data_IF_658028650287
#
_entry.id   IF_658028650287
#
_cell.length_a   1.000
_cell.length_b   1.000
_cell.length_c   1.000
_cell.angle_alpha   90.00
_cell.angle_beta   90.00
_cell.angle_gamma   90.00
#
_symmetry.space_group_name_H-M   'P 1'
#
loop_
_entity.id
_entity.type
_entity.pdbx_description
1 polymer ?
2 non-polymer ?
3 water ?
#
# COMPACT_ATOMS: atom_id res chain seq x y z
N UNK A 1 -20.32 11.12 -14.09
CA UNK A 1 -21.13 10.17 -13.32
C UNK A 1 -20.75 8.75 -13.69
N UNK A 2 -20.80 7.87 -12.70
CA UNK A 2 -20.49 6.47 -12.94
C UNK A 2 -19.00 6.24 -13.10
N UNK A 3 -18.69 5.01 -13.51
CA UNK A 3 -17.31 4.61 -13.73
C UNK A 3 -16.64 4.09 -12.47
N UNK A 4 -15.49 3.48 -12.66
CA UNK A 4 -14.83 2.74 -11.59
C UNK A 4 -13.60 3.47 -11.11
N UNK A 5 -13.39 3.43 -9.80
CA UNK A 5 -12.26 4.08 -9.14
C UNK A 5 -11.40 3.06 -8.43
N UNK A 6 -10.09 3.19 -8.63
CA UNK A 6 -9.08 2.41 -7.90
C UNK A 6 -8.31 3.35 -7.00
N UNK A 7 -8.16 2.97 -5.75
CA UNK A 7 -7.30 3.66 -4.80
C UNK A 7 -5.98 2.91 -4.73
N UNK A 8 -4.90 3.57 -5.11
CA UNK A 8 -3.59 2.95 -5.23
C UNK A 8 -2.70 3.50 -4.13
N UNK A 9 -2.09 2.60 -3.36
CA UNK A 9 -1.25 3.03 -2.24
C UNK A 9 0.07 2.26 -2.26
N UNK A 10 1.01 2.76 -1.46
CA UNK A 10 2.39 2.26 -1.41
C UNK A 10 3.08 2.41 -2.76
N UNK A 11 2.89 3.56 -3.39
CA UNK A 11 3.73 3.91 -4.53
C UNK A 11 5.15 4.21 -4.05
N UNK A 12 6.15 4.01 -4.90
CA UNK A 12 7.50 4.50 -4.59
C UNK A 12 7.46 6.01 -4.38
N UNK A 13 8.26 6.50 -3.44
CA UNK A 13 8.27 7.94 -3.20
C UNK A 13 8.68 8.64 -4.49
N UNK A 14 8.03 9.76 -4.77
CA UNK A 14 8.30 10.49 -5.99
C UNK A 14 7.62 9.98 -7.24
N UNK A 15 6.76 8.96 -7.13
CA UNK A 15 6.07 8.44 -8.32
C UNK A 15 5.16 9.51 -8.91
N UNK A 16 5.32 9.76 -10.20
CA UNK A 16 4.56 10.80 -10.88
C UNK A 16 3.27 10.25 -11.48
N UNK A 17 2.35 11.16 -11.79
CA UNK A 17 1.10 10.76 -12.42
C UNK A 17 1.34 10.17 -13.81
N UNK A 18 2.34 10.69 -14.54
CA UNK A 18 2.66 10.13 -15.84
C UNK A 18 3.09 8.68 -15.74
N UNK A 19 3.87 8.35 -14.70
CA UNK A 19 4.26 6.96 -14.52
C UNK A 19 3.05 6.08 -14.23
N UNK A 20 2.11 6.60 -13.45
CA UNK A 20 0.93 5.82 -13.10
C UNK A 20 0.08 5.53 -14.33
N UNK A 21 -0.08 6.52 -15.22
CA UNK A 21 -0.82 6.27 -16.46
C UNK A 21 -0.17 5.18 -17.27
N UNK A 22 1.15 5.25 -17.44
CA UNK A 22 1.86 4.21 -18.16
C UNK A 22 1.56 2.83 -17.60
N UNK A 23 1.59 2.69 -16.28
CA UNK A 23 1.38 1.38 -15.67
C UNK A 23 -0.06 0.91 -15.82
N UNK A 24 -1.03 1.79 -15.61
CA UNK A 24 -2.41 1.32 -15.61
C UNK A 24 -3.01 1.23 -17.01
N UNK A 25 -2.40 1.87 -18.01
CA UNK A 25 -2.89 1.72 -19.38
C UNK A 25 -2.70 0.33 -19.95
N UNK A 26 -1.96 -0.55 -19.29
CA UNK A 26 -1.86 -1.92 -19.76
C UNK A 26 -3.20 -2.65 -19.71
N UNK A 27 -4.15 -2.19 -18.89
CA UNK A 27 -5.37 -2.95 -18.66
C UNK A 27 -6.61 -2.31 -19.22
N UNK A 28 -6.51 -1.13 -19.81
CA UNK A 28 -7.67 -0.48 -20.36
C UNK A 28 -7.42 1.00 -20.57
N UNK A 29 -8.51 1.70 -20.86
CA UNK A 29 -8.46 3.13 -21.16
C UNK A 29 -8.58 3.90 -19.84
N UNK A 30 -7.45 4.42 -19.35
CA UNK A 30 -7.48 5.20 -18.12
C UNK A 30 -8.22 6.51 -18.38
N UNK A 31 -9.23 6.79 -17.55
CA UNK A 31 -10.07 7.95 -17.76
C UNK A 31 -9.53 9.19 -17.06
N UNK A 32 -8.93 9.01 -15.88
CA UNK A 32 -8.44 10.13 -15.10
C UNK A 32 -7.49 9.57 -14.06
N UNK A 33 -6.58 10.41 -13.60
CA UNK A 33 -5.68 10.10 -12.50
C UNK A 33 -5.62 11.31 -11.58
N UNK A 34 -5.72 11.07 -10.27
CA UNK A 34 -5.48 12.10 -9.25
C UNK A 34 -4.37 11.63 -8.33
N UNK A 35 -3.47 12.54 -7.97
CA UNK A 35 -2.40 12.22 -7.04
C UNK A 35 -2.76 12.72 -5.65
N UNK A 36 -2.48 11.90 -4.64
CA UNK A 36 -2.73 12.26 -3.24
C UNK A 36 -1.45 12.71 -2.56
N UNK A 37 -0.62 13.45 -3.29
CA UNK A 37 0.59 14.01 -2.73
C UNK A 37 0.24 14.92 -1.55
N UNK A 38 1.09 14.98 -0.52
CA UNK A 38 2.42 14.39 -0.48
C UNK A 38 2.45 12.90 -0.11
N UNK A 39 1.28 12.28 0.04
CA UNK A 39 1.27 10.84 0.30
C UNK A 39 1.61 10.07 -0.97
N UNK A 40 2.14 8.87 -0.79
CA UNK A 40 2.51 8.01 -1.90
C UNK A 40 1.30 7.21 -2.39
N UNK A 41 0.19 7.92 -2.68
CA UNK A 41 -1.03 7.26 -3.13
C UNK A 41 -1.64 8.02 -4.31
N UNK A 42 -2.57 7.36 -5.00
CA UNK A 42 -3.21 7.96 -6.15
C UNK A 42 -4.58 7.30 -6.36
N UNK A 43 -5.38 7.94 -7.21
CA UNK A 43 -6.68 7.43 -7.62
C UNK A 43 -6.68 7.33 -9.13
N UNK A 44 -7.12 6.18 -9.64
CA UNK A 44 -7.12 5.89 -11.07
C UNK A 44 -8.54 5.49 -11.45
N UNK A 45 -9.07 6.08 -12.51
CA UNK A 45 -10.41 5.77 -12.97
C UNK A 45 -10.40 5.10 -14.33
N UNK A 46 -11.30 4.12 -14.48
CA UNK A 46 -11.66 3.51 -15.75
C UNK A 46 -13.17 3.66 -15.94
N UNK A 47 -13.60 3.88 -17.18
CA UNK A 47 -15.04 3.86 -17.42
C UNK A 47 -15.60 2.46 -17.25
N UNK A 48 -14.86 1.42 -17.66
CA UNK A 48 -15.34 0.04 -17.61
C UNK A 48 -14.95 -0.67 -16.33
N UNK A 49 -15.97 -1.23 -15.65
CA UNK A 49 -15.74 -2.04 -14.46
C UNK A 49 -14.81 -3.20 -14.74
N UNK A 50 -15.00 -3.89 -15.88
CA UNK A 50 -14.15 -5.06 -16.10
C UNK A 50 -12.68 -4.67 -16.25
N UNK A 51 -12.38 -3.50 -16.86
CA UNK A 51 -10.99 -3.04 -16.89
C UNK A 51 -10.44 -2.81 -15.49
N UNK A 52 -11.24 -2.17 -14.62
CA UNK A 52 -10.78 -1.91 -13.26
C UNK A 52 -10.52 -3.20 -12.49
N UNK A 53 -11.42 -4.20 -12.63
CA UNK A 53 -11.22 -5.48 -11.93
C UNK A 53 -9.94 -6.14 -12.40
N UNK A 54 -9.72 -6.18 -13.72
CA UNK A 54 -8.53 -6.84 -14.25
C UNK A 54 -7.27 -6.13 -13.77
N UNK A 55 -7.27 -4.79 -13.78
CA UNK A 55 -6.12 -4.03 -13.29
C UNK A 55 -5.86 -4.30 -11.82
N UNK A 56 -6.92 -4.29 -11.00
CA UNK A 56 -6.77 -4.56 -9.57
C UNK A 56 -6.18 -5.95 -9.34
N UNK A 57 -6.71 -6.96 -10.03
CA UNK A 57 -6.18 -8.32 -9.89
C UNK A 57 -4.74 -8.41 -10.33
N UNK A 58 -4.38 -7.68 -11.40
CA UNK A 58 -3.02 -7.80 -11.92
C UNK A 58 -2.00 -7.08 -11.04
N UNK A 59 -2.41 -6.02 -10.34
CA UNK A 59 -1.44 -5.16 -9.66
C UNK A 59 -1.51 -5.20 -8.15
N UNK A 60 -2.63 -5.58 -7.55
CA UNK A 60 -2.73 -5.53 -6.09
C UNK A 60 -1.74 -6.51 -5.46
N UNK A 61 -0.98 -6.01 -4.50
CA UNK A 61 0.02 -6.80 -3.77
C UNK A 61 1.13 -7.32 -4.69
N UNK A 62 1.50 -6.53 -5.69
CA UNK A 62 2.54 -6.90 -6.62
C UNK A 62 3.69 -5.90 -6.56
N UNK A 63 4.93 -6.34 -6.35
CA UNK A 63 6.05 -5.41 -6.44
C UNK A 63 6.34 -5.06 -7.90
N UNK A 64 5.58 -4.11 -8.46
CA UNK A 64 5.70 -3.80 -9.88
C UNK A 64 6.78 -2.77 -10.17
N UNK A 65 7.33 -2.14 -9.14
CA UNK A 65 8.41 -1.17 -9.28
C UNK A 65 9.69 -1.78 -8.73
N UNK A 66 10.83 -1.37 -9.29
CA UNK A 66 12.10 -1.92 -8.83
C UNK A 66 12.45 -1.42 -7.44
N UNK A 67 13.02 -2.31 -6.62
CA UNK A 67 13.53 -1.99 -5.29
C UNK A 67 12.47 -1.41 -4.38
N UNK A 68 11.23 -1.86 -4.57
CA UNK A 68 10.11 -1.40 -3.77
C UNK A 68 9.20 -2.58 -3.49
N UNK A 69 8.56 -2.55 -2.31
CA UNK A 69 7.66 -3.59 -1.91
C UNK A 69 6.38 -3.57 -2.71
N UNK A 70 5.38 -4.33 -2.25
CA UNK A 70 4.17 -4.51 -3.08
C UNK A 70 3.29 -3.27 -3.09
N UNK A 71 2.83 -2.91 -4.29
CA UNK A 71 1.82 -1.86 -4.43
C UNK A 71 0.47 -2.41 -4.00
N UNK A 72 -0.38 -1.54 -3.49
CA UNK A 72 -1.74 -1.90 -3.11
C UNK A 72 -2.72 -1.22 -4.05
N UNK A 73 -3.72 -1.97 -4.51
CA UNK A 73 -4.76 -1.45 -5.38
C UNK A 73 -6.11 -1.93 -4.85
N UNK A 74 -7.01 -0.98 -4.55
CA UNK A 74 -8.32 -1.29 -4.00
C UNK A 74 -9.39 -0.74 -4.94
N UNK A 75 -10.29 -1.60 -5.35
CA UNK A 75 -11.41 -1.21 -6.20
C UNK A 75 -12.54 -0.70 -5.33
N UNK A 76 -12.95 0.55 -5.54
CA UNK A 76 -14.10 1.06 -4.79
C UNK A 76 -15.37 0.41 -5.31
N UNK A 77 -16.41 0.47 -4.48
CA UNK A 77 -17.73 0.05 -4.90
C UNK A 77 -18.28 1.04 -5.93
N UNK A 78 -19.25 0.62 -6.74
CA UNK A 78 -19.90 1.58 -7.64
C UNK A 78 -20.41 2.79 -6.88
N UNK A 79 -20.31 3.94 -7.51
CA UNK A 79 -20.61 5.19 -6.85
C UNK A 79 -22.12 5.41 -6.66
N UNK A 80 -22.42 6.31 -5.73
CA UNK A 80 -23.70 6.98 -5.66
C UNK A 80 -23.57 8.33 -6.33
N UNK A 81 -24.58 8.69 -7.12
CA UNK A 81 -24.60 9.94 -7.85
C UNK A 81 -25.75 10.80 -7.33
N UNK A 82 -25.50 12.11 -7.23
CA UNK A 82 -26.43 13.06 -6.62
C UNK A 82 -26.82 14.18 -7.58
N UNK A 83 -26.62 13.97 -8.88
CA UNK A 83 -26.80 15.03 -9.86
C UNK A 83 -28.18 15.01 -10.46
N UNK B 3 -14.31 20.89 -11.22
CA UNK B 3 -14.63 20.43 -9.88
C UNK B 3 -13.42 20.14 -9.02
N UNK B 4 -13.65 19.43 -7.91
CA UNK B 4 -12.56 19.01 -7.05
C UNK B 4 -12.91 17.66 -6.44
N UNK B 5 -11.91 17.03 -5.83
CA UNK B 5 -12.11 15.68 -5.34
C UNK B 5 -11.27 15.47 -4.09
N UNK B 6 -11.81 14.69 -3.16
CA UNK B 6 -11.20 14.42 -1.87
C UNK B 6 -11.15 12.92 -1.64
N UNK B 7 -10.12 12.49 -0.90
CA UNK B 7 -10.08 11.14 -0.37
C UNK B 7 -10.17 11.23 1.14
N UNK B 8 -11.17 10.58 1.71
CA UNK B 8 -11.45 10.68 3.14
C UNK B 8 -11.22 9.30 3.76
N UNK B 9 -10.43 9.24 4.82
CA UNK B 9 -10.08 7.96 5.40
C UNK B 9 -10.17 8.02 6.92
N UNK B 10 -9.93 6.87 7.55
CA UNK B 10 -10.12 6.70 9.00
C UNK B 10 -11.57 7.00 9.40
N UNK B 11 -12.52 6.63 8.54
CA UNK B 11 -13.93 6.58 8.93
C UNK B 11 -14.20 5.36 9.79
N UNK B 12 -15.25 5.39 10.61
CA UNK B 12 -15.71 4.15 11.24
C UNK B 12 -16.07 3.11 10.19
N UNK B 13 -15.77 1.85 10.51
CA UNK B 13 -16.19 0.77 9.63
C UNK B 13 -17.71 0.81 9.50
N UNK B 14 -18.21 0.68 8.28
CA UNK B 14 -19.64 0.68 8.05
C UNK B 14 -20.29 2.03 7.84
N UNK B 15 -19.51 3.10 7.70
CA UNK B 15 -20.07 4.42 7.46
C UNK B 15 -20.82 4.43 6.12
N UNK B 16 -22.03 5.01 6.11
CA UNK B 16 -22.87 4.98 4.92
C UNK B 16 -22.51 6.13 3.98
N UNK B 17 -22.79 5.92 2.69
CA UNK B 17 -22.64 7.02 1.74
C UNK B 17 -23.57 8.17 2.10
N UNK B 18 -24.74 7.88 2.66
CA UNK B 18 -25.64 8.94 3.09
C UNK B 18 -24.97 9.81 4.16
N UNK B 19 -24.27 9.18 5.11
CA UNK B 19 -23.59 9.95 6.14
C UNK B 19 -22.47 10.82 5.57
N UNK B 20 -21.72 10.30 4.59
CA UNK B 20 -20.69 11.09 3.94
C UNK B 20 -21.32 12.25 3.17
N UNK B 21 -22.40 11.97 2.43
CA UNK B 21 -23.06 13.03 1.68
C UNK B 21 -23.52 14.15 2.61
N UNK B 22 -24.13 13.82 3.74
CA UNK B 22 -24.59 14.83 4.69
C UNK B 22 -23.42 15.65 5.23
N UNK B 23 -22.31 14.99 5.55
CA UNK B 23 -21.18 15.69 6.12
C UNK B 23 -20.58 16.66 5.11
N UNK B 24 -20.36 16.17 3.89
CA UNK B 24 -19.64 16.98 2.92
C UNK B 24 -20.53 17.97 2.18
N UNK B 25 -21.84 17.78 2.22
CA UNK B 25 -22.73 18.71 1.53
C UNK B 25 -22.76 20.09 2.19
N UNK B 26 -22.26 20.22 3.41
CA UNK B 26 -22.21 21.55 4.02
C UNK B 26 -21.23 22.47 3.32
N UNK B 27 -20.32 21.94 2.51
CA UNK B 27 -19.23 22.73 1.93
C UNK B 27 -19.26 22.83 0.43
N UNK B 28 -20.25 22.23 -0.23
CA UNK B 28 -20.32 22.32 -1.66
C UNK B 28 -21.33 21.32 -2.19
N UNK B 29 -21.45 21.30 -3.51
CA UNK B 29 -22.37 20.40 -4.19
C UNK B 29 -21.64 19.09 -4.47
N UNK B 30 -22.03 18.04 -3.72
CA UNK B 30 -21.45 16.71 -3.91
C UNK B 30 -22.08 16.04 -5.12
N UNK B 31 -21.24 15.70 -6.10
CA UNK B 31 -21.75 15.07 -7.32
C UNK B 31 -21.78 13.55 -7.20
N UNK B 32 -20.72 12.95 -6.65
CA UNK B 32 -20.58 11.50 -6.61
C UNK B 32 -19.79 11.12 -5.38
N UNK B 33 -20.09 9.93 -4.85
CA UNK B 33 -19.33 9.35 -3.74
C UNK B 33 -19.02 7.90 -4.11
N UNK B 34 -17.75 7.49 -3.97
CA UNK B 34 -17.37 6.08 -4.07
C UNK B 34 -16.89 5.61 -2.70
N UNK B 35 -17.56 4.61 -2.13
CA UNK B 35 -17.09 4.02 -0.89
C UNK B 35 -16.08 2.89 -1.14
N UNK B 36 -15.11 2.76 -0.26
CA UNK B 36 -14.13 1.67 -0.33
C UNK B 36 -14.40 0.73 0.84
N UNK B 37 -14.45 -0.58 0.55
CA UNK B 37 -14.71 -1.57 1.58
C UNK B 37 -13.62 -1.51 2.65
N UNK B 38 -13.97 -1.69 3.95
CA UNK B 38 -15.29 -1.92 4.55
C UNK B 38 -15.96 -0.63 4.99
N UNK B 39 -16.01 0.33 4.07
CA UNK B 39 -16.68 1.62 4.27
C UNK B 39 -15.99 2.48 5.31
N UNK B 40 -14.67 2.32 5.46
CA UNK B 40 -13.88 3.22 6.29
C UNK B 40 -13.09 4.24 5.48
N UNK B 41 -13.32 4.31 4.16
CA UNK B 41 -12.80 5.42 3.38
C UNK B 41 -13.71 5.65 2.18
N UNK B 42 -13.57 6.84 1.59
CA UNK B 42 -14.48 7.28 0.54
C UNK B 42 -13.76 8.27 -0.36
N UNK B 43 -14.19 8.30 -1.62
CA UNK B 43 -13.78 9.31 -2.59
C UNK B 43 -14.98 10.21 -2.83
N UNK B 44 -14.81 11.51 -2.65
CA UNK B 44 -15.91 12.47 -2.72
C UNK B 44 -15.60 13.48 -3.83
N UNK B 45 -16.53 13.64 -4.78
CA UNK B 45 -16.34 14.61 -5.86
C UNK B 45 -17.31 15.79 -5.72
N UNK B 46 -16.76 16.99 -5.87
CA UNK B 46 -17.49 18.25 -5.75
C UNK B 46 -17.62 18.95 -7.08
N UNK B 47 -18.70 19.72 -7.23
CA UNK B 47 -18.87 20.52 -8.44
C UNK B 47 -17.83 21.63 -8.60
N UNK B 48 -17.48 22.31 -7.52
CA UNK B 48 -16.63 23.50 -7.57
C UNK B 48 -15.23 23.18 -7.11
N UNK B 49 -14.24 23.80 -7.78
CA UNK B 49 -12.83 23.66 -7.42
C UNK B 49 -12.59 24.01 -5.97
N UNK B 50 -13.24 25.06 -5.47
CA UNK B 50 -12.95 25.55 -4.12
C UNK B 50 -13.44 24.61 -3.03
N UNK B 51 -14.45 23.76 -3.31
CA UNK B 51 -15.13 23.06 -2.22
C UNK B 51 -14.22 22.07 -1.51
N UNK B 52 -13.36 21.34 -2.23
CA UNK B 52 -12.51 20.37 -1.55
C UNK B 52 -11.58 21.06 -0.56
N UNK B 53 -11.06 22.24 -0.91
CA UNK B 53 -10.17 23.00 -0.02
C UNK B 53 -10.90 23.43 1.24
N UNK B 54 -12.13 23.94 1.09
CA UNK B 54 -12.90 24.39 2.24
C UNK B 54 -13.32 23.22 3.13
N UNK B 55 -13.76 22.11 2.52
CA UNK B 55 -14.13 20.94 3.31
C UNK B 55 -12.93 20.37 4.05
N UNK B 56 -11.78 20.29 3.38
CA UNK B 56 -10.59 19.80 4.08
C UNK B 56 -10.26 20.69 5.28
N UNK B 57 -10.33 22.02 5.11
CA UNK B 57 -10.05 22.89 6.24
C UNK B 57 -11.02 22.63 7.40
N UNK B 58 -12.29 22.38 7.07
CA UNK B 58 -13.31 22.18 8.09
C UNK B 58 -13.15 20.86 8.83
N UNK B 59 -12.80 19.79 8.11
CA UNK B 59 -13.01 18.44 8.62
C UNK B 59 -11.75 17.66 8.87
N UNK B 60 -10.63 18.02 8.24
CA UNK B 60 -9.43 17.21 8.37
C UNK B 60 -8.94 17.16 9.82
N UNK B 61 -8.61 15.94 10.27
CA UNK B 61 -8.08 15.69 11.63
C UNK B 61 -9.09 16.02 12.73
N UNK B 62 -10.38 15.94 12.43
CA UNK B 62 -11.41 16.12 13.43
C UNK B 62 -12.19 14.82 13.63
N UNK B 63 -12.54 14.48 14.87
CA UNK B 63 -13.36 13.27 15.14
C UNK B 63 -14.85 13.53 14.98
N UNK B 64 -15.30 13.57 13.72
CA UNK B 64 -16.69 13.88 13.41
C UNK B 64 -17.64 12.73 13.65
N UNK B 65 -17.11 11.53 13.95
CA UNK B 65 -17.94 10.38 14.29
C UNK B 65 -17.69 9.97 15.73
N UNK B 66 -18.77 9.55 16.41
CA UNK B 66 -18.65 9.07 17.78
C UNK B 66 -17.84 7.77 17.82
N UNK B 67 -17.21 7.52 18.97
CA UNK B 67 -16.48 6.28 19.21
C UNK B 67 -15.35 6.06 18.21
N UNK B 68 -14.83 7.12 17.60
CA UNK B 68 -13.80 6.92 16.60
C UNK B 68 -12.85 8.12 16.56
N UNK B 69 -11.64 7.86 16.08
CA UNK B 69 -10.61 8.87 16.02
C UNK B 69 -10.82 9.87 14.90
N UNK B 70 -9.83 10.74 14.67
CA UNK B 70 -10.02 11.83 13.72
C UNK B 70 -10.03 11.34 12.28
N UNK B 71 -10.94 11.90 11.50
CA UNK B 71 -11.00 11.58 10.08
C UNK B 71 -9.88 12.32 9.35
N UNK B 72 -9.38 11.71 8.29
CA UNK B 72 -8.32 12.26 7.46
C UNK B 72 -8.92 12.66 6.12
N UNK B 73 -8.63 13.89 5.67
CA UNK B 73 -9.17 14.40 4.43
C UNK B 73 -8.01 14.87 3.56
N UNK B 74 -7.81 14.20 2.43
CA UNK B 74 -6.71 14.51 1.51
C UNK B 74 -7.25 15.06 0.21
N UNK B 75 -6.66 16.15 -0.26
CA UNK B 75 -7.00 16.68 -1.57
C UNK B 75 -6.44 15.77 -2.66
N UNK B 76 -7.26 15.47 -3.67
CA UNK B 76 -6.87 14.65 -4.80
C UNK B 76 -6.47 15.59 -5.93
N UNK B 77 -5.19 15.63 -6.23
CA UNK B 77 -4.66 16.59 -7.18
C UNK B 77 -4.86 16.08 -8.60
N UNK B 78 -5.62 16.78 -9.42
CA UNK B 78 -5.92 16.27 -10.76
C UNK B 78 -4.72 16.39 -11.69
N UNK B 79 -4.76 15.60 -12.75
CA UNK B 79 -3.74 15.63 -13.77
C UNK B 79 -4.39 15.49 -15.14
N UNK C 4 22.59 -11.26 8.08
CA UNK C 4 22.14 -10.27 7.11
C UNK C 4 20.92 -10.80 6.37
N UNK C 5 19.98 -9.92 6.06
CA UNK C 5 18.69 -10.30 5.51
C UNK C 5 18.55 -9.79 4.08
N UNK C 6 17.98 -10.65 3.22
CA UNK C 6 17.59 -10.30 1.85
C UNK C 6 16.08 -10.48 1.70
N UNK C 7 15.42 -9.50 1.10
CA UNK C 7 14.02 -9.62 0.71
C UNK C 7 13.97 -9.93 -0.77
N UNK C 8 13.29 -11.02 -1.11
CA UNK C 8 13.26 -11.55 -2.47
C UNK C 8 11.83 -11.50 -2.96
N UNK C 9 11.61 -10.88 -4.12
CA UNK C 9 10.24 -10.70 -4.58
C UNK C 9 10.12 -11.00 -6.06
N UNK C 10 8.88 -11.01 -6.54
CA UNK C 10 8.55 -11.37 -7.92
C UNK C 10 9.01 -12.80 -8.23
N UNK C 11 8.82 -13.69 -7.28
CA UNK C 11 8.97 -15.10 -7.53
C UNK C 11 7.76 -15.63 -8.29
N UNK C 12 7.94 -16.63 -9.16
CA UNK C 12 6.76 -17.30 -9.73
C UNK C 12 5.87 -17.81 -8.60
N UNK C 13 4.56 -17.85 -8.86
CA UNK C 13 3.57 -17.93 -7.80
C UNK C 13 3.69 -19.19 -6.95
N UNK C 14 4.28 -20.25 -7.47
CA UNK C 14 4.38 -21.46 -6.67
C UNK C 14 5.75 -21.79 -6.13
N UNK C 15 6.64 -20.79 -6.06
CA UNK C 15 8.03 -21.08 -5.74
C UNK C 15 8.18 -21.59 -4.31
N UNK C 16 8.99 -22.63 -4.16
CA UNK C 16 9.17 -23.30 -2.88
C UNK C 16 10.44 -22.80 -2.17
N UNK C 17 10.49 -23.09 -0.88
CA UNK C 17 11.65 -22.72 -0.08
C UNK C 17 12.89 -23.49 -0.52
N UNK C 18 12.72 -24.77 -0.87
CA UNK C 18 13.86 -25.54 -1.35
C UNK C 18 14.41 -24.98 -2.65
N UNK C 19 13.55 -24.44 -3.51
CA UNK C 19 14.03 -23.78 -4.72
C UNK C 19 14.82 -22.52 -4.37
N UNK C 20 14.34 -21.76 -3.38
CA UNK C 20 15.08 -20.58 -2.91
C UNK C 20 16.42 -21.00 -2.30
N UNK C 21 16.41 -22.07 -1.51
CA UNK C 21 17.65 -22.54 -0.90
C UNK C 21 18.69 -22.90 -1.97
N UNK C 22 18.25 -23.58 -3.04
CA UNK C 22 19.20 -23.97 -4.07
C UNK C 22 19.80 -22.74 -4.75
N UNK C 23 18.95 -21.76 -5.07
CA UNK C 23 19.45 -20.58 -5.77
C UNK C 23 20.45 -19.83 -4.93
N UNK C 24 20.12 -19.57 -3.66
CA UNK C 24 20.94 -18.70 -2.84
C UNK C 24 22.13 -19.42 -2.21
N UNK C 25 22.08 -20.75 -2.09
CA UNK C 25 23.26 -21.45 -1.60
C UNK C 25 24.44 -21.38 -2.55
N UNK C 26 24.26 -20.94 -3.79
CA UNK C 26 25.40 -20.78 -4.66
C UNK C 26 26.36 -19.70 -4.17
N UNK C 27 25.92 -18.81 -3.28
CA UNK C 27 26.68 -17.63 -2.94
C UNK C 27 27.11 -17.57 -1.49
N UNK C 28 26.79 -18.58 -0.70
CA UNK C 28 27.19 -18.63 0.68
C UNK C 28 26.31 -19.61 1.42
N UNK C 29 26.52 -19.68 2.73
CA UNK C 29 25.78 -20.60 3.58
C UNK C 29 24.48 -19.92 4.01
N UNK C 30 23.36 -20.37 3.45
CA UNK C 30 22.06 -19.84 3.84
C UNK C 30 21.76 -20.28 5.26
N UNK C 31 21.44 -19.31 6.13
CA UNK C 31 21.09 -19.63 7.50
C UNK C 31 19.61 -19.97 7.66
N UNK C 32 18.73 -19.22 7.01
CA UNK C 32 17.30 -19.44 7.15
C UNK C 32 16.58 -18.88 5.92
N UNK C 33 15.35 -19.35 5.74
CA UNK C 33 14.46 -18.94 4.67
C UNK C 33 13.05 -18.88 5.24
N UNK C 34 12.36 -17.76 5.03
CA UNK C 34 10.94 -17.63 5.33
C UNK C 34 10.21 -17.31 4.05
N UNK C 35 9.06 -17.93 3.85
CA UNK C 35 8.27 -17.68 2.67
C UNK C 35 7.10 -16.76 3.00
N UNK C 36 6.72 -15.94 2.03
CA UNK C 36 5.63 -14.98 2.17
C UNK C 36 4.54 -15.34 1.17
N UNK C 37 3.35 -15.64 1.68
CA UNK C 37 2.24 -16.09 0.83
C UNK C 37 1.77 -14.97 -0.11
N UNK C 40 4.39 -14.29 -2.91
CA UNK C 40 5.34 -14.55 -3.98
C UNK C 40 6.71 -14.00 -3.62
N UNK C 41 6.99 -14.00 -2.33
CA UNK C 41 8.18 -13.37 -1.80
C UNK C 41 8.82 -14.29 -0.77
N UNK C 42 10.04 -13.95 -0.39
CA UNK C 42 10.74 -14.71 0.63
C UNK C 42 11.74 -13.79 1.31
N UNK C 43 12.21 -14.25 2.46
CA UNK C 43 13.29 -13.62 3.20
C UNK C 43 14.40 -14.64 3.35
N UNK C 44 15.62 -14.25 3.02
CA UNK C 44 16.77 -15.13 3.04
C UNK C 44 17.82 -14.54 3.96
N UNK C 45 18.34 -15.36 4.87
CA UNK C 45 19.32 -14.91 5.84
C UNK C 45 20.66 -15.57 5.56
N UNK C 46 21.72 -14.77 5.64
CA UNK C 46 23.10 -15.24 5.64
C UNK C 46 23.76 -14.78 6.93
N UNK C 47 24.70 -15.58 7.43
CA UNK C 47 25.55 -15.12 8.53
C UNK C 47 26.61 -14.13 8.07
N UNK C 48 26.98 -14.16 6.79
CA UNK C 48 27.98 -13.27 6.22
C UNK C 48 27.33 -12.17 5.39
N UNK C 49 27.58 -10.91 5.74
CA UNK C 49 27.07 -9.80 4.93
C UNK C 49 27.68 -9.84 3.53
N UNK C 50 28.94 -10.25 3.43
CA UNK C 50 29.61 -10.40 2.12
C UNK C 50 28.82 -11.33 1.21
N UNK C 51 28.40 -12.50 1.73
CA UNK C 51 27.65 -13.44 0.91
C UNK C 51 26.33 -12.85 0.47
N UNK C 52 25.61 -12.17 1.38
CA UNK C 52 24.34 -11.56 1.03
C UNK C 52 24.51 -10.55 -0.11
N UNK C 53 25.60 -9.77 -0.09
CA UNK C 53 25.79 -8.76 -1.14
C UNK C 53 26.13 -9.42 -2.48
N UNK C 54 27.00 -10.44 -2.46
CA UNK C 54 27.31 -11.13 -3.71
C UNK C 54 26.04 -11.76 -4.29
N UNK C 55 25.21 -12.38 -3.44
CA UNK C 55 23.94 -12.94 -3.92
C UNK C 55 23.03 -11.86 -4.48
N UNK C 56 22.91 -10.73 -3.78
CA UNK C 56 22.10 -9.63 -4.29
C UNK C 56 22.58 -9.19 -5.67
N UNK C 57 23.90 -8.99 -5.80
CA UNK C 57 24.43 -8.53 -7.09
C UNK C 57 24.21 -9.57 -8.17
N UNK C 58 24.30 -10.85 -7.80
CA UNK C 58 24.18 -11.92 -8.79
C UNK C 58 22.73 -12.13 -9.22
N UNK C 59 21.77 -11.96 -8.32
CA UNK C 59 20.41 -12.40 -8.59
C UNK C 59 19.42 -11.28 -8.83
N UNK C 60 19.65 -10.09 -8.29
CA UNK C 60 18.68 -9.02 -8.49
C UNK C 60 18.52 -8.70 -9.97
N UNK C 61 17.28 -8.65 -10.43
CA UNK C 61 16.92 -8.38 -11.83
C UNK C 61 17.29 -9.50 -12.78
N UNK C 62 17.57 -10.70 -12.28
CA UNK C 62 17.94 -11.79 -13.17
C UNK C 62 16.74 -12.69 -13.40
N UNK C 63 16.41 -13.07 -14.65
CA UNK C 63 15.32 -14.03 -14.87
C UNK C 63 15.82 -15.46 -14.69
N UNK C 64 15.94 -15.88 -13.43
CA UNK C 64 16.45 -17.21 -13.11
C UNK C 64 15.39 -18.30 -13.15
N UNK C 65 14.13 -17.94 -13.38
CA UNK C 65 13.07 -18.93 -13.49
C UNK C 65 12.54 -18.95 -14.93
N UNK C 66 12.28 -20.15 -15.42
CA UNK C 66 11.85 -20.30 -16.81
C UNK C 66 10.47 -19.68 -17.00
N UNK C 67 10.29 -19.01 -18.13
CA UNK C 67 9.00 -18.44 -18.54
C UNK C 67 8.48 -17.42 -17.53
N UNK C 68 9.37 -16.69 -16.89
CA UNK C 68 8.96 -15.72 -15.89
C UNK C 68 9.94 -14.54 -15.90
N UNK C 69 9.45 -13.40 -15.43
CA UNK C 69 10.23 -12.20 -15.45
C UNK C 69 11.31 -12.20 -14.38
N UNK C 70 12.10 -11.13 -14.34
CA UNK C 70 13.21 -11.08 -13.39
C UNK C 70 12.74 -11.01 -11.95
N UNK C 71 13.55 -11.62 -11.08
CA UNK C 71 13.34 -11.61 -9.64
C UNK C 71 13.98 -10.35 -9.08
N UNK C 72 13.57 -9.94 -7.89
CA UNK C 72 14.22 -8.83 -7.20
C UNK C 72 14.83 -9.33 -5.91
N UNK C 73 15.99 -8.79 -5.57
CA UNK C 73 16.68 -9.14 -4.32
C UNK C 73 17.13 -7.85 -3.68
N UNK C 74 16.67 -7.59 -2.46
CA UNK C 74 16.92 -6.32 -1.77
C UNK C 74 17.65 -6.58 -0.47
N UNK C 75 18.75 -5.87 -0.25
CA UNK C 75 19.53 -6.00 0.98
C UNK C 75 18.94 -5.17 2.12
N UNK C 76 18.75 -5.78 3.28
CA UNK C 76 18.32 -5.05 4.46
C UNK C 76 19.50 -4.56 5.28
N UNK C 77 19.31 -3.42 5.96
CA UNK C 77 20.33 -2.86 6.82
C UNK C 77 20.51 -3.73 8.07
N UNK C 78 21.68 -3.69 8.69
CA UNK C 78 21.88 -4.43 9.95
C UNK C 78 20.90 -3.94 11.02
N UNK C 79 20.50 -4.87 11.88
CA UNK C 79 19.61 -4.54 12.98
C UNK C 79 20.32 -3.70 14.04
N UNK D 4 8.55 -15.43 15.78
CA UNK D 4 7.92 -15.18 14.48
C UNK D 4 8.57 -14.00 13.76
N UNK D 5 8.22 -13.82 12.49
CA UNK D 5 8.80 -12.74 11.71
C UNK D 5 7.77 -12.20 10.73
N UNK D 6 7.85 -10.90 10.47
CA UNK D 6 6.91 -10.28 9.57
C UNK D 6 7.65 -9.36 8.64
N UNK D 7 7.05 -9.14 7.48
CA UNK D 7 7.52 -8.15 6.52
C UNK D 7 6.49 -7.03 6.50
N UNK D 8 6.93 -5.81 6.78
CA UNK D 8 6.03 -4.68 6.85
C UNK D 8 6.40 -3.73 5.73
N UNK D 9 5.40 -3.26 4.99
CA UNK D 9 5.61 -2.37 3.86
C UNK D 9 4.66 -1.19 3.96
N UNK D 10 4.86 -0.22 3.07
CA UNK D 10 4.17 1.06 3.07
C UNK D 10 4.32 1.80 4.41
N UNK D 11 5.55 1.84 4.88
CA UNK D 11 5.82 2.78 5.95
C UNK D 11 5.92 4.20 5.39
N UNK D 12 5.53 5.21 6.17
CA UNK D 12 5.72 6.59 5.72
C UNK D 12 7.19 6.86 5.47
N UNK D 13 7.45 7.74 4.51
CA UNK D 13 8.84 8.06 4.17
C UNK D 13 9.56 8.55 5.42
N UNK D 14 10.81 8.13 5.57
CA UNK D 14 11.62 8.55 6.69
C UNK D 14 11.40 7.77 7.97
N UNK D 15 10.47 6.80 7.98
CA UNK D 15 10.22 6.02 9.19
C UNK D 15 11.49 5.33 9.67
N UNK D 16 11.83 5.54 10.93
CA UNK D 16 13.04 5.04 11.54
C UNK D 16 12.84 3.66 12.16
N UNK D 17 13.95 2.96 12.38
CA UNK D 17 13.91 1.72 13.16
C UNK D 17 13.28 1.96 14.53
N UNK D 18 13.52 3.12 15.12
CA UNK D 18 12.94 3.44 16.43
C UNK D 18 11.42 3.47 16.35
N UNK D 19 10.88 4.12 15.32
CA UNK D 19 9.43 4.23 15.19
C UNK D 19 8.81 2.87 14.97
N UNK D 20 9.48 2.00 14.21
CA UNK D 20 8.98 0.65 14.01
C UNK D 20 8.96 -0.11 15.32
N UNK D 21 10.01 0.06 16.13
CA UNK D 21 10.05 -0.64 17.41
C UNK D 21 8.93 -0.17 18.34
N UNK D 22 8.64 1.13 18.34
CA UNK D 22 7.51 1.61 19.14
C UNK D 22 6.20 0.98 18.68
N UNK D 23 6.02 0.88 17.36
CA UNK D 23 4.79 0.29 16.83
C UNK D 23 4.67 -1.17 17.24
N UNK D 24 5.71 -1.96 17.00
CA UNK D 24 5.60 -3.41 17.07
C UNK D 24 5.87 -4.00 18.44
N UNK D 25 6.56 -3.27 19.33
CA UNK D 25 6.75 -3.75 20.69
C UNK D 25 5.46 -3.78 21.49
N UNK D 26 4.37 -3.20 20.97
CA UNK D 26 3.07 -3.28 21.61
C UNK D 26 2.50 -4.70 21.57
N UNK D 27 2.96 -5.53 20.65
CA UNK D 27 2.42 -6.87 20.46
C UNK D 27 3.41 -7.98 20.81
N UNK D 28 4.52 -7.64 21.45
CA UNK D 28 5.46 -8.66 21.89
C UNK D 28 6.84 -8.07 22.07
N UNK D 29 7.77 -8.97 22.44
CA UNK D 29 9.17 -8.59 22.56
C UNK D 29 9.80 -8.61 21.16
N UNK D 30 10.14 -7.44 20.65
CA UNK D 30 10.78 -7.33 19.35
C UNK D 30 12.26 -7.70 19.49
N UNK D 31 12.68 -8.74 18.78
CA UNK D 31 14.06 -9.21 18.86
C UNK D 31 14.99 -8.47 17.90
N UNK D 32 14.55 -8.23 16.67
CA UNK D 32 15.40 -7.58 15.67
C UNK D 32 14.53 -6.79 14.70
N UNK D 33 15.11 -5.74 14.13
CA UNK D 33 14.49 -4.95 13.08
C UNK D 33 15.53 -4.71 12.01
N UNK D 34 15.23 -5.14 10.77
CA UNK D 34 16.08 -4.87 9.62
C UNK D 34 15.33 -3.94 8.68
N UNK D 35 15.83 -2.70 8.54
CA UNK D 35 15.25 -1.76 7.59
C UNK D 35 15.65 -2.11 6.17
N UNK D 36 14.72 -1.95 5.22
CA UNK D 36 15.03 -2.14 3.80
C UNK D 36 15.29 -0.82 3.09
N UNK D 37 15.73 0.19 3.85
CA UNK D 37 16.26 1.42 3.27
C UNK D 37 17.18 1.07 2.12
N UNK D 38 17.00 1.69 0.95
CA UNK D 38 16.17 2.90 0.83
C UNK D 38 14.66 2.72 0.59
N UNK D 39 14.15 1.48 0.57
CA UNK D 39 12.71 1.28 0.46
C UNK D 39 12.01 1.57 1.79
N UNK D 40 10.70 1.84 1.70
CA UNK D 40 9.89 2.13 2.90
C UNK D 40 9.27 0.84 3.47
N UNK D 41 10.15 -0.14 3.73
CA UNK D 41 9.74 -1.43 4.27
C UNK D 41 10.73 -1.88 5.32
N UNK D 42 10.36 -2.92 6.09
CA UNK D 42 11.24 -3.43 7.13
C UNK D 42 10.85 -4.87 7.45
N UNK D 43 11.78 -5.57 8.09
CA UNK D 43 11.55 -6.92 8.59
C UNK D 43 11.67 -6.87 10.10
N UNK D 44 10.70 -7.44 10.81
CA UNK D 44 10.65 -7.40 12.27
C UNK D 44 10.60 -8.83 12.79
N UNK D 45 11.46 -9.14 13.76
CA UNK D 45 11.51 -10.45 14.42
C UNK D 45 10.93 -10.36 15.81
N UNK D 46 10.11 -11.35 16.18
CA UNK D 46 9.49 -11.48 17.49
C UNK D 46 10.02 -12.73 18.19
N UNK D 47 9.86 -12.77 19.51
CA UNK D 47 10.30 -13.97 20.21
C UNK D 47 9.25 -15.07 20.24
N UNK D 48 7.96 -14.72 20.32
CA UNK D 48 6.89 -15.70 20.44
C UNK D 48 6.22 -15.93 19.09
N UNK D 49 5.67 -17.14 18.93
CA UNK D 49 5.08 -17.54 17.65
C UNK D 49 3.88 -16.67 17.29
N UNK D 50 3.08 -16.29 18.29
CA UNK D 50 1.79 -15.66 18.04
C UNK D 50 1.89 -14.17 17.70
N UNK D 51 3.00 -13.52 18.06
CA UNK D 51 3.05 -12.06 18.02
C UNK D 51 2.84 -11.51 16.61
N UNK D 52 3.40 -12.19 15.59
CA UNK D 52 3.26 -11.69 14.24
C UNK D 52 1.81 -11.69 13.76
N UNK D 53 1.04 -12.72 14.15
CA UNK D 53 -0.34 -12.81 13.67
C UNK D 53 -1.22 -11.73 14.31
N UNK D 54 -1.06 -11.50 15.62
CA UNK D 54 -1.89 -10.47 16.22
C UNK D 54 -1.44 -9.08 15.77
N UNK D 55 -0.13 -8.90 15.55
CA UNK D 55 0.33 -7.66 14.94
C UNK D 55 -0.22 -7.53 13.53
N UNK D 56 -0.25 -8.64 12.78
CA UNK D 56 -0.92 -8.64 11.49
C UNK D 56 -2.39 -8.28 11.65
N UNK D 57 -3.07 -8.90 12.60
CA UNK D 57 -4.48 -8.58 12.85
C UNK D 57 -4.67 -7.10 13.13
N UNK D 58 -3.78 -6.52 13.95
CA UNK D 58 -3.98 -5.14 14.40
C UNK D 58 -3.70 -4.13 13.29
N UNK D 59 -2.69 -4.40 12.46
CA UNK D 59 -2.10 -3.34 11.63
C UNK D 59 -2.28 -3.53 10.13
N UNK D 60 -2.48 -4.76 9.66
CA UNK D 60 -2.54 -4.98 8.22
C UNK D 60 -3.72 -4.21 7.62
N UNK D 61 -3.46 -3.56 6.48
CA UNK D 61 -4.46 -2.81 5.72
C UNK D 61 -5.07 -1.68 6.53
N UNK D 62 -4.30 -1.17 7.50
CA UNK D 62 -4.80 -0.12 8.38
C UNK D 62 -4.04 1.18 8.19
N UNK D 63 -4.72 2.32 8.10
CA UNK D 63 -4.03 3.61 8.08
C UNK D 63 -3.43 3.95 9.43
N UNK D 64 -2.35 3.27 9.79
CA UNK D 64 -1.73 3.44 11.11
C UNK D 64 -1.13 4.84 11.28
N UNK D 65 -0.79 5.52 10.20
CA UNK D 65 -0.09 6.80 10.26
C UNK D 65 -0.90 7.89 9.58
N UNK D 66 -0.66 9.14 10.00
CA UNK D 66 -1.42 10.28 9.54
C UNK D 66 -1.05 10.63 8.10
N UNK D 67 -2.05 11.17 7.37
CA UNK D 67 -1.86 11.67 6.00
C UNK D 67 -1.19 10.63 5.11
N UNK D 68 -1.50 9.35 5.35
CA UNK D 68 -0.79 8.25 4.72
C UNK D 68 -1.74 7.08 4.52
N UNK D 69 -1.48 6.29 3.48
CA UNK D 69 -2.27 5.12 3.18
C UNK D 69 -2.05 4.01 4.19
N UNK D 70 -2.69 2.86 3.94
CA UNK D 70 -2.65 1.77 4.92
C UNK D 70 -1.30 1.08 4.95
N UNK D 71 -0.88 0.68 6.15
CA UNK D 71 0.36 -0.08 6.36
C UNK D 71 0.06 -1.55 6.18
N UNK D 72 0.96 -2.24 5.49
CA UNK D 72 0.77 -3.65 5.16
C UNK D 72 1.71 -4.53 5.99
N UNK D 73 1.14 -5.56 6.60
CA UNK D 73 1.90 -6.51 7.41
C UNK D 73 1.64 -7.90 6.86
N UNK D 74 2.72 -8.58 6.43
CA UNK D 74 2.65 -9.91 5.86
C UNK D 74 3.40 -10.89 6.75
N UNK D 75 2.77 -12.02 7.03
CA UNK D 75 3.43 -13.04 7.84
C UNK D 75 4.50 -13.76 7.04
N UNK D 76 5.69 -13.93 7.63
CA UNK D 76 6.78 -14.71 7.05
C UNK D 76 6.81 -16.08 7.70
N UNK D 77 6.68 -17.14 6.89
CA UNK D 77 6.56 -18.50 7.42
C UNK D 77 7.90 -19.20 7.33
N UNK D 78 8.44 -19.72 8.45
CA UNK D 78 9.74 -20.40 8.54
C UNK D 78 9.82 -21.62 7.64
#
# INVERSE_FOLDING_TARGET
SGGSMLYVSNLPVGTSSSAIHALFSAYGNVKDIWMLSPDNSAIVSYESLSSAIVARDALHNRPVFENHGPVQVMLAKPSSNYE
SGGSMLYVSNLPVGTSSSAIHALFSAYGNVKDIWMLSPDNSAIVSYESLSSAIVARDALHNRPVFENHGPVQVMLAKPSSNYE
SGGSMLYVSNLPVGTSSSAIHALFSAYGNVKDIWMLSPDNSAIVSYESLSSAIVARDALHNRPVFENHGPVQVMLAKPSSNYE
SGGSMLYVSNLPVGTSSSAIHALFSAYGNVKDIWMLSPDNSAIVSYESLSSAIVARDALHNRPVFENHGPVQVMLAKPSSNYE
#
